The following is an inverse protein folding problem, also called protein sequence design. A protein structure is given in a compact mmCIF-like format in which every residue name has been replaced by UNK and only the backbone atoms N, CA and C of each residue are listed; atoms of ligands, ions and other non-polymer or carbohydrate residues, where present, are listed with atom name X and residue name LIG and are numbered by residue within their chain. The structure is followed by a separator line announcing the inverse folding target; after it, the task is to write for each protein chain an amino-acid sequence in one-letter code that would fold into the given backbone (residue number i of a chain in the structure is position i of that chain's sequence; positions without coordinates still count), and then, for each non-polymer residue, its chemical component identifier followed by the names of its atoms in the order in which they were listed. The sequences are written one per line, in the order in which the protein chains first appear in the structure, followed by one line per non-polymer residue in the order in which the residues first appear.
data_IF_425302059916
#
_entry.id   IF_425302059916
#
_cell.length_a   1.000
_cell.length_b   1.000
_cell.length_c   1.000
_cell.angle_alpha   90.00
_cell.angle_beta   90.00
_cell.angle_gamma   90.00
#
_symmetry.space_group_name_H-M   'P 1'
#
loop_
_entity.id
_entity.type
_entity.pdbx_description
1 polymer ?
#
# COMPACT_ATOMS: atom_id res chain seq x y z
N UNK A 1 -32.28 -54.38 -75.46
CA UNK A 1 -34.02 -54.28 -75.29
C UNK A 1 -34.40 -53.73 -74.06
N UNK A 2 -35.37 -52.91 -74.06
CA UNK A 2 -36.56 -52.74 -72.85
C UNK A 2 -36.11 -53.26 -71.60
N UNK A 3 -36.61 -52.40 -70.62
CA UNK A 3 -37.00 -52.49 -69.16
C UNK A 3 -36.34 -53.37 -67.97
N UNK A 4 -36.39 -52.43 -66.33
CA UNK A 4 -37.42 -52.94 -65.83
C UNK A 4 -37.85 -54.48 -65.19
N UNK A 5 -37.74 -54.79 -63.86
CA UNK A 5 -37.79 -54.41 -62.72
C UNK A 5 -37.50 -55.47 -61.64
N UNK A 6 -37.30 -55.25 -60.37
CA UNK A 6 -38.02 -54.39 -59.12
C UNK A 6 -37.16 -54.75 -58.00
N UNK A 7 -37.45 -53.97 -57.12
CA UNK A 7 -36.54 -54.04 -55.16
C UNK A 7 -37.30 -55.16 -55.01
N UNK A 8 -36.70 -55.77 -53.58
CA UNK A 8 -37.28 -56.06 -52.65
C UNK A 8 -36.45 -56.00 -51.11
N UNK A 9 -37.72 -55.51 -49.85
CA UNK A 9 -36.64 -55.22 -48.90
C UNK A 9 -36.49 -56.88 -47.90
N UNK A 10 -35.35 -56.47 -47.32
CA UNK A 10 -35.72 -57.11 -45.68
C UNK A 10 -35.10 -56.36 -44.87
N UNK A 11 -36.13 -55.65 -43.93
CA UNK A 11 -35.84 -54.99 -42.73
C UNK A 11 -35.05 -55.97 -41.58
N UNK A 12 -33.96 -55.38 -41.01
CA UNK A 12 -33.51 -55.90 -40.04
C UNK A 12 -33.56 -54.99 -38.78
N UNK A 13 -34.14 -55.28 -37.92
CA UNK A 13 -34.52 -54.20 -37.09
C UNK A 13 -33.06 -53.95 -36.05
N UNK A 14 -32.57 -52.67 -35.70
CA UNK A 14 -31.43 -52.69 -34.33
C UNK A 14 -32.38 -51.98 -33.33
N UNK A 15 -32.27 -52.51 -32.48
CA UNK A 15 -32.82 -52.19 -31.46
C UNK A 15 -32.12 -51.91 -30.53
N UNK A 16 -32.33 -50.33 -30.37
CA UNK A 16 -31.69 -48.89 -30.20
C UNK A 16 -31.78 -49.42 -28.56
N UNK A 17 -30.65 -50.34 -28.17
CA UNK A 17 -30.66 -50.15 -26.29
C UNK A 17 -30.39 -48.39 -26.07
N UNK A 18 -31.32 -47.88 -25.99
CA UNK A 18 -31.18 -46.71 -25.09
C UNK A 18 -30.45 -46.40 -23.65
N UNK A 19 -28.98 -46.83 -23.81
CA UNK A 19 -28.33 -46.37 -22.32
C UNK A 19 -28.66 -45.38 -21.77
N UNK A 20 -29.29 -45.32 -20.63
CA UNK A 20 -29.49 -44.54 -19.74
C UNK A 20 -28.22 -43.13 -19.77
N UNK A 21 -27.84 -42.35 -19.96
CA UNK A 21 -27.17 -41.24 -20.18
C UNK A 21 -26.84 -41.03 -18.35
N UNK A 22 -26.10 -41.51 -17.90
CA UNK A 22 -26.17 -41.46 -16.41
C UNK A 22 -25.07 -39.99 -16.25
N UNK A 23 -25.67 -38.84 -16.07
CA UNK A 23 -24.98 -37.74 -15.97
C UNK A 23 -24.41 -37.88 -15.25
N UNK A 24 -22.62 -38.20 -15.33
CA UNK A 24 -21.67 -37.68 -14.04
C UNK A 24 -21.50 -36.17 -14.18
N UNK A 25 -21.43 -35.86 -13.14
CA UNK A 25 -21.34 -34.50 -12.41
C UNK A 25 -20.17 -33.87 -12.95
N UNK A 26 -19.81 -33.01 -13.74
CA UNK A 26 -18.80 -31.90 -13.98
C UNK A 26 -18.18 -31.79 -12.54
N UNK A 27 -17.37 -32.66 -12.12
CA UNK A 27 -16.33 -32.61 -10.96
C UNK A 27 -15.23 -32.13 -11.47
N UNK A 28 -14.22 -31.29 -10.68
CA UNK A 28 -12.73 -31.07 -11.03
C UNK A 28 -12.01 -32.03 -9.83
N UNK A 29 -11.10 -32.63 -10.12
CA UNK A 29 -9.95 -33.32 -8.80
C UNK A 29 -9.15 -32.08 -8.11
N UNK A 30 -9.89 -31.88 -7.28
CA UNK A 30 -8.84 -30.88 -6.20
C UNK A 30 -8.23 -31.82 -5.12
N UNK A 31 -6.81 -31.27 -4.87
CA UNK A 31 -6.03 -31.62 -4.34
C UNK A 31 -5.84 -31.08 -2.82
N UNK A 32 -6.76 -31.93 -1.37
CA UNK A 32 -7.00 -31.19 -0.33
C UNK A 32 -5.31 -31.81 0.47
N UNK A 33 -5.77 -31.45 1.65
CA UNK A 33 -4.35 -31.71 2.94
C UNK A 33 -5.68 -32.79 4.15
N UNK A 34 -5.58 -33.84 3.92
CA UNK A 34 -6.04 -34.48 4.68
C UNK A 34 -5.44 -34.45 6.23
N UNK A 35 -5.65 -34.42 7.15
CA UNK A 35 -5.33 -34.62 8.40
C UNK A 35 -5.32 -36.05 9.03
N UNK A 36 -4.16 -36.55 8.92
CA UNK A 36 -4.03 -37.77 9.58
C UNK A 36 -3.49 -38.58 11.02
N UNK A 37 -2.96 -37.31 11.61
CA UNK A 37 -2.81 -37.45 13.43
C UNK A 37 -2.79 -35.98 13.71
N UNK A 38 -3.50 -35.62 14.75
CA UNK A 38 -3.75 -34.51 15.61
C UNK A 38 -2.54 -33.82 15.19
N UNK A 39 -2.61 -32.04 14.89
CA UNK A 39 -1.85 -31.44 14.78
C UNK A 39 -2.09 -29.90 14.86
N UNK A 40 -0.78 -28.96 15.13
CA UNK A 40 -1.41 -27.87 15.70
C UNK A 40 -1.37 -26.97 14.02
N UNK A 41 -2.41 -26.41 14.10
CA UNK A 41 -2.45 -25.17 13.14
C UNK A 41 -2.10 -23.82 13.37
N UNK A 42 -1.49 -22.40 13.08
CA UNK A 42 -0.78 -21.93 13.35
C UNK A 42 -1.14 -20.36 12.57
N UNK A 43 -0.92 -19.39 13.06
CA UNK A 43 -0.68 -18.31 12.83
C UNK A 43 0.25 -17.82 11.86
N UNK A 44 1.56 -18.70 12.06
CA UNK A 44 2.63 -18.42 11.25
C UNK A 44 3.43 -20.25 11.25
N UNK A 45 4.20 -20.04 9.91
CA UNK A 45 4.73 -21.42 9.86
C UNK A 45 6.36 -21.40 10.79
N UNK A 46 6.00 -21.71 11.72
CA UNK A 46 6.88 -21.51 13.12
C UNK A 46 6.10 -22.50 14.05
N UNK A 47 7.08 -23.73 14.55
CA UNK A 47 6.83 -24.38 15.83
C UNK A 47 6.90 -23.09 17.12
N UNK A 48 7.23 -21.92 17.36
CA UNK A 48 7.24 -20.92 18.38
C UNK A 48 5.64 -20.30 17.76
N UNK A 49 5.79 -20.01 16.48
CA UNK A 49 4.50 -18.91 16.02
C UNK A 49 2.85 -19.36 16.89
N UNK A 50 2.08 -18.32 17.22
CA UNK A 50 0.62 -18.75 17.97
C UNK A 50 -0.29 -20.02 17.34
N UNK A 51 -0.78 -20.86 18.28
CA UNK A 51 -1.61 -21.98 17.61
C UNK A 51 -3.21 -21.47 17.72
N UNK A 52 -3.48 -21.65 16.74
CA UNK A 52 -4.93 -20.85 15.96
C UNK A 52 -5.94 -22.22 17.15
N UNK A 53 -5.87 -23.66 16.99
CA UNK A 53 -6.41 -24.61 17.20
C UNK A 53 -5.40 -26.06 17.21
N UNK A 54 -6.08 -27.00 17.80
CA UNK A 54 -6.05 -28.49 16.93
C UNK A 54 -6.65 -28.72 15.45
N UNK A 55 -5.71 -29.19 14.72
CA UNK A 55 -6.66 -29.93 13.98
C UNK A 55 -6.95 -31.20 13.90
N UNK A 56 -7.66 -31.70 13.71
CA UNK A 56 -8.24 -33.76 14.14
C UNK A 56 -8.11 -34.40 13.01
N UNK A 57 -7.85 -35.81 13.33
CA UNK A 57 -7.72 -36.82 12.14
C UNK A 57 -9.49 -36.89 11.47
N UNK A 58 -8.99 -36.72 10.04
CA UNK A 58 -10.18 -36.84 8.92
C UNK A 58 -10.34 -35.39 8.40
N UNK A 59 -9.86 -34.11 9.22
CA UNK A 59 -9.97 -32.96 8.62
C UNK A 59 -9.88 -32.90 7.52
N UNK A 60 -10.65 -32.12 6.43
CA UNK A 60 -10.00 -31.88 4.99
C UNK A 60 -9.08 -30.47 4.95
N UNK A 61 -8.81 -29.65 4.33
CA UNK A 61 -8.56 -28.33 4.12
C UNK A 61 -7.64 -27.93 2.99
N UNK A 62 -7.80 -26.94 2.31
CA UNK A 62 -7.47 -26.51 1.35
C UNK A 62 -5.80 -26.00 0.95
N UNK A 63 -5.60 -26.13 0.08
CA UNK A 63 -4.50 -25.69 0.61
C UNK A 63 -3.98 -24.38 -0.21
N UNK A 64 -3.17 -23.23 0.14
CA UNK A 64 -3.43 -22.32 0.12
C UNK A 64 -1.69 -21.82 -0.38
N UNK A 65 -1.01 -22.39 0.11
CA UNK A 65 0.96 -22.04 -0.41
C UNK A 65 1.39 -23.25 0.67
N UNK A 66 3.00 -22.96 -0.30
CA UNK A 66 3.58 -24.53 0.12
C UNK A 66 5.06 -23.63 0.57
N UNK A 67 4.45 -22.58 1.64
CA UNK A 67 5.97 -21.67 2.13
C UNK A 67 7.49 -22.24 2.82
N UNK A 68 7.35 -23.77 3.24
CA UNK A 68 8.64 -24.38 2.94
C UNK A 68 8.55 -25.46 2.87
N UNK A 69 9.44 -26.41 2.98
CA UNK A 69 9.67 -28.05 2.70
C UNK A 69 9.04 -28.62 3.62
N UNK A 70 8.85 -27.69 4.92
CA UNK A 70 8.33 -27.90 6.69
C UNK A 70 6.73 -27.40 6.67
N UNK A 71 6.05 -26.84 6.28
CA UNK A 71 5.35 -26.01 6.26
C UNK A 71 4.15 -26.34 5.12
N UNK A 72 2.65 -26.23 5.16
CA UNK A 72 1.94 -25.98 4.28
C UNK A 72 1.30 -24.64 4.81
N UNK A 73 0.84 -23.74 3.90
CA UNK A 73 -0.61 -22.90 4.24
C UNK A 73 -1.62 -23.31 3.91
N UNK A 74 -2.68 -23.62 4.85
CA UNK A 74 -3.61 -24.49 4.93
C UNK A 74 -5.20 -23.40 4.99
N UNK A 75 -6.08 -23.53 4.18
CA UNK A 75 -7.20 -23.31 4.75
C UNK A 75 -8.68 -24.29 5.55
N UNK A 76 -8.84 -24.01 6.36
CA UNK A 76 -10.15 -25.03 7.04
C UNK A 76 -11.50 -24.92 6.53
N UNK A 77 -12.54 -25.34 6.99
CA UNK A 77 -13.92 -25.65 6.17
C UNK A 77 -14.70 -23.96 7.05
N UNK A 78 -14.22 -23.24 7.92
CA UNK A 78 -14.70 -22.13 8.20
C UNK A 78 -14.12 -21.23 7.84
N UNK A 79 -13.10 -20.92 6.66
CA UNK A 79 -12.25 -19.69 6.06
C UNK A 79 -11.18 -19.52 6.79
N UNK A 80 -10.82 -20.35 8.14
CA UNK A 80 -9.53 -20.16 8.90
C UNK A 80 -8.49 -19.89 7.65
N UNK A 81 -7.67 -19.24 7.66
CA UNK A 81 -6.18 -19.64 6.59
C UNK A 81 -5.58 -19.66 7.97
N UNK A 82 -4.16 -20.60 8.16
CA UNK A 82 -3.38 -20.46 8.92
C UNK A 82 -1.91 -21.83 8.26
N UNK A 83 -0.88 -22.10 9.07
CA UNK A 83 0.00 -22.75 8.78
C UNK A 83 0.14 -24.38 9.41
N UNK A 84 0.14 -25.56 8.86
CA UNK A 84 -0.02 -26.71 9.42
C UNK A 84 1.42 -27.35 9.05
N UNK A 85 2.02 -28.03 9.62
CA UNK A 85 3.58 -28.84 9.25
C UNK A 85 2.90 -29.95 7.80
N UNK A 86 4.17 -29.88 7.26
CA UNK A 86 4.28 -30.65 5.99
C UNK A 86 4.23 -32.30 6.08
N UNK A 87 4.73 -32.47 7.30
CA UNK A 87 5.73 -34.14 7.66
C UNK A 87 3.73 -34.78 7.11
N UNK A 88 4.50 -36.41 6.60
CA UNK A 88 3.33 -37.55 6.65
C UNK A 88 2.75 -37.98 7.88
N UNK A 89 3.71 -37.88 8.87
CA UNK A 89 3.06 -38.43 9.93
C UNK A 89 1.71 -37.29 10.55
N UNK A 90 1.28 -36.25 9.98
CA UNK A 90 0.20 -35.23 10.23
C UNK A 90 -0.48 -35.26 9.27
N UNK A 91 0.20 -35.13 7.87
CA UNK A 91 -1.09 -34.94 7.44
C UNK A 91 -0.74 -36.00 5.63
N UNK A 92 -1.78 -36.26 4.84
CA UNK A 92 -1.77 -36.72 3.46
C UNK A 92 -2.62 -35.83 2.17
N UNK A 93 -1.97 -36.13 1.46
CA UNK A 93 -2.36 -34.86 0.30
C UNK A 93 -3.09 -36.27 -0.16
N UNK A 94 -4.74 -35.79 -0.39
CA UNK A 94 -5.69 -36.67 -0.99
C UNK A 94 -6.28 -35.65 -2.40
N UNK A 95 -6.59 -36.47 -3.49
CA UNK A 95 -7.57 -35.71 -4.33
C UNK A 95 -9.50 -35.96 -3.72
N UNK A 96 -9.77 -34.91 -3.93
CA UNK A 96 -11.45 -35.28 -4.10
C UNK A 96 -11.95 -34.51 -4.90
N UNK A 97 -13.19 -35.38 -5.75
CA UNK A 97 -14.14 -34.88 -6.11
C UNK A 97 -14.82 -33.73 -5.70
N UNK A 98 -15.04 -32.73 -6.31
CA UNK A 98 -15.90 -31.76 -6.03
C UNK A 98 -16.49 -30.71 -7.61
N UNK A 99 -17.75 -30.88 -7.21
CA UNK A 99 -18.57 -29.40 -8.09
C UNK A 99 -17.60 -28.43 -7.86
N UNK A 100 -17.40 -27.63 -8.67
CA UNK A 100 -16.95 -26.12 -8.59
C UNK A 100 -17.81 -25.37 -9.49
N UNK A 101 -17.92 -24.09 -8.37
CA UNK A 101 -18.90 -23.27 -8.74
C UNK A 101 -18.64 -22.93 -10.06
N UNK A 102 -20.10 -22.15 -10.22
CA UNK A 102 -19.81 -21.89 -12.23
C UNK A 102 -19.11 -20.56 -11.76
N UNK A 103 -18.14 -20.61 -13.22
CA UNK A 103 -17.31 -19.90 -13.48
C UNK A 103 -17.90 -18.65 -14.65
N UNK A 104 -19.02 -18.86 -15.02
CA UNK A 104 -19.66 -17.86 -15.79
C UNK A 104 -21.32 -17.58 -16.02
N UNK A 105 -21.67 -16.46 -16.32
CA UNK A 105 -23.21 -15.97 -16.19
C UNK A 105 -23.49 -15.92 -17.52
N UNK A 106 -24.68 -16.06 -17.60
CA UNK A 106 -25.12 -15.78 -19.24
C UNK A 106 -25.95 -14.04 -19.63
N UNK A 107 -25.83 -13.78 -20.00
CA UNK A 107 -25.67 -12.30 -20.01
C UNK A 107 -27.30 -11.92 -20.24
N UNK A 108 -27.70 -12.56 -21.50
CA UNK A 108 -28.87 -12.30 -22.71
C UNK A 108 -28.61 -13.89 -23.10
N UNK A 109 -30.18 -13.94 -23.76
CA UNK A 109 -30.31 -15.51 -24.14
C UNK A 109 -29.80 -16.06 -25.23
N UNK A 110 -29.24 -17.25 -24.72
CA UNK A 110 -27.95 -17.73 -26.52
C UNK A 110 -27.79 -19.16 -26.85
N UNK A 111 -28.09 -19.48 -27.71
CA UNK A 111 -28.14 -20.69 -28.52
C UNK A 111 -27.08 -21.84 -27.36
N UNK A 112 -27.21 -22.48 -27.02
CA UNK A 112 -26.49 -24.08 -26.01
C UNK A 112 -26.65 -25.46 -27.70
N UNK A 113 -25.46 -25.74 -28.37
CA UNK A 113 -25.07 -26.40 -29.27
C UNK A 113 -24.51 -27.98 -28.71
N UNK A 114 -24.82 -28.31 -29.79
CA UNK A 114 -24.27 -29.87 -29.89
C UNK A 114 -22.49 -29.68 -30.02
N UNK A 115 -22.15 -28.33 -30.96
CA UNK A 115 -21.08 -28.38 -31.67
C UNK A 115 -20.43 -26.98 -31.34
N UNK A 116 -18.77 -25.95 -31.42
CA UNK A 116 -18.56 -24.71 -32.01
C UNK A 116 -18.68 -24.49 -33.68
N UNK A 117 -20.40 -24.63 -33.89
CA UNK A 117 -20.75 -24.00 -34.69
C UNK A 117 -22.23 -23.65 -35.11
N UNK A 118 -22.13 -22.01 -36.00
CA UNK A 118 -24.02 -21.94 -36.11
C UNK A 118 -24.76 -22.68 -36.70
N UNK A 119 -24.07 -24.21 -36.99
CA UNK A 119 -25.06 -25.31 -38.18
C UNK A 119 -24.91 -26.23 -37.03
N UNK A 120 -24.19 -25.93 -35.97
CA UNK A 120 -24.08 -27.39 -34.94
C UNK A 120 -25.61 -26.98 -34.59
N UNK A 121 -26.09 -28.66 -34.29
CA UNK A 121 -27.89 -28.27 -33.45
C UNK A 121 -28.09 -27.83 -32.17
N UNK A 122 -28.61 -26.84 -31.79
CA UNK A 122 -29.39 -26.23 -30.72
C UNK A 122 -29.84 -27.22 -29.78
N UNK A 123 -29.38 -27.82 -28.41
CA UNK A 123 -29.44 -28.40 -27.54
C UNK A 123 -30.77 -27.58 -26.71
N UNK A 124 -30.84 -26.27 -26.41
CA UNK A 124 -31.99 -25.49 -26.13
C UNK A 124 -31.05 -24.16 -26.17
N UNK A 125 -31.86 -23.03 -25.49
CA UNK A 125 -31.23 -21.75 -24.91
C UNK A 125 -30.82 -21.73 -23.95
N UNK A 126 -29.68 -21.16 -23.45
CA UNK A 126 -29.91 -20.92 -21.64
C UNK A 126 -30.36 -19.38 -22.08
N UNK A 127 -30.71 -18.99 -20.69
CA UNK A 127 -31.14 -17.74 -20.00
C UNK A 127 -30.57 -16.89 -19.84
N UNK A 128 -31.38 -15.10 -19.55
CA UNK A 128 -30.48 -14.06 -18.31
C UNK A 128 -30.16 -14.42 -16.82
N UNK A 129 -29.29 -14.77 -16.57
CA UNK A 129 -29.16 -15.08 -15.50
C UNK A 129 -29.16 -16.53 -14.83
N UNK A 130 -28.91 -17.38 -15.83
CA UNK A 130 -28.35 -18.81 -16.14
C UNK A 130 -26.71 -18.92 -15.64
N UNK A 131 -26.36 -20.00 -14.57
CA UNK A 131 -25.47 -20.27 -14.25
C UNK A 131 -24.87 -21.35 -15.12
N UNK A 132 -23.19 -21.02 -15.85
CA UNK A 132 -22.38 -22.43 -16.05
C UNK A 132 -21.25 -22.87 -15.72
N UNK A 133 -20.71 -23.76 -16.12
CA UNK A 133 -19.53 -24.10 -16.31
C UNK A 133 -18.62 -24.49 -17.52
N UNK A 134 -17.94 -23.00 -18.11
CA UNK A 134 -16.54 -22.90 -18.96
C UNK A 134 -15.61 -23.80 -18.74
N UNK A 135 -15.77 -24.56 -19.63
CA UNK A 135 -14.44 -26.03 -19.79
C UNK A 135 -13.48 -25.48 -20.78
N UNK A 136 -13.38 -24.99 -21.59
CA UNK A 136 -12.58 -24.80 -22.61
C UNK A 136 -13.08 -23.35 -23.68
N UNK A 137 -12.17 -22.69 -23.75
CA UNK A 137 -12.01 -21.82 -24.76
C UNK A 137 -11.70 -22.60 -26.08
N UNK A 138 -12.32 -23.03 -27.17
CA UNK A 138 -12.06 -23.94 -28.11
C UNK A 138 -11.51 -22.73 -29.16
N UNK A 139 -11.95 -21.71 -29.32
CA UNK A 139 -11.55 -20.33 -30.42
C UNK A 139 -12.23 -19.42 -30.18
N UNK A 140 -11.81 -18.62 -30.85
CA UNK A 140 -11.99 -16.97 -30.64
C UNK A 140 -13.91 -16.91 -30.53
N UNK A 141 -14.21 -17.59 -31.07
CA UNK A 141 -16.12 -17.95 -30.92
C UNK A 141 -16.63 -18.37 -29.95
N UNK A 142 -16.46 -19.56 -29.53
CA UNK A 142 -17.15 -20.71 -29.17
C UNK A 142 -16.26 -21.07 -27.68
N UNK A 143 -17.21 -20.69 -26.42
CA UNK A 143 -16.69 -21.66 -25.30
C UNK A 143 -17.30 -23.44 -25.46
N UNK A 144 -16.57 -23.68 -24.78
CA UNK A 144 -17.52 -25.12 -24.40
C UNK A 144 -17.79 -25.30 -22.99
N UNK A 145 -19.41 -25.01 -22.58
CA UNK A 145 -19.88 -25.10 -21.29
C UNK A 145 -20.59 -26.28 -20.75
N UNK A 146 -20.40 -26.28 -19.58
CA UNK A 146 -21.77 -27.51 -18.54
C UNK A 146 -22.67 -26.64 -18.40
N UNK A 147 -23.90 -27.17 -18.43
CA UNK A 147 -25.24 -26.80 -17.63
C UNK A 147 -25.15 -27.18 -15.98
N UNK A 148 -26.46 -26.42 -15.54
CA UNK A 148 -26.45 -27.12 -13.94
C UNK A 148 -26.78 -28.37 -13.99
N UNK A 149 -27.47 -29.16 -15.67
CA UNK A 149 -28.06 -30.56 -14.99
C UNK A 149 -27.02 -31.73 -15.86
N UNK A 150 -26.05 -30.77 -16.02
CA UNK A 150 -24.48 -31.55 -16.71
C UNK A 150 -24.32 -31.96 -18.00
N UNK A 151 -25.31 -30.97 -18.86
CA UNK A 151 -25.40 -31.40 -19.97
C UNK A 151 -23.65 -30.36 -20.62
N UNK A 152 -23.24 -31.26 -21.12
CA UNK A 152 -22.27 -30.27 -21.92
C UNK A 152 -22.25 -29.73 -23.66
N UNK A 153 -22.35 -28.58 -23.74
CA UNK A 153 -22.20 -28.34 -25.23
C UNK A 153 -21.52 -27.31 -25.39
N UNK A 154 -21.70 -26.25 -25.96
CA UNK A 154 -20.77 -25.04 -26.30
C UNK A 154 -22.34 -23.76 -27.01
N UNK A 155 -20.98 -22.58 -26.48
CA UNK A 155 -22.20 -21.39 -26.19
C UNK A 155 -21.25 -20.39 -27.43
N UNK A 156 -21.40 -18.99 -27.19
CA UNK A 156 -20.31 -17.87 -28.39
C UNK A 156 -20.01 -17.11 -27.05
N UNK A 157 -19.25 -16.91 -27.03
CA UNK A 157 -17.74 -16.11 -26.63
C UNK A 157 -18.01 -14.66 -26.35
N UNK A 158 -19.08 -14.47 -26.99
CA UNK A 158 -19.70 -12.92 -27.25
C UNK A 158 -19.74 -12.43 -25.89
N UNK A 159 -19.34 -11.13 -25.67
CA UNK A 159 -19.68 -10.24 -23.93
C UNK A 159 -21.26 -9.98 -24.15
N UNK A 160 -21.86 -9.83 -24.83
CA UNK A 160 -23.27 -9.75 -24.91
C UNK A 160 -23.94 -10.80 -24.73
N UNK A 161 -23.70 -12.11 -24.77
CA UNK A 161 -23.99 -13.49 -24.18
C UNK A 161 -23.78 -13.69 -23.16
N UNK A 162 -22.11 -13.82 -22.37
CA UNK A 162 -21.43 -14.10 -21.47
C UNK A 162 -20.77 -13.99 -20.66
N UNK A 163 -20.47 -13.54 -19.22
CA UNK A 163 -19.35 -13.42 -18.42
C UNK A 163 -18.94 -14.66 -17.90
N UNK A 164 -17.28 -14.52 -18.04
CA UNK A 164 -16.91 -15.44 -17.29
C UNK A 164 -15.68 -15.09 -16.70
N UNK A 165 -15.07 -15.69 -15.67
CA UNK A 165 -13.30 -15.88 -15.09
C UNK A 165 -12.91 -16.73 -15.84
N UNK A 166 -13.05 -17.94 -16.82
CA UNK A 166 -12.50 -18.96 -17.78
C UNK A 166 -11.51 -18.53 -18.72
N UNK A 167 -10.30 -18.68 -18.47
CA UNK A 167 -9.23 -17.63 -19.33
C UNK A 167 -8.70 -16.61 -18.55
N UNK A 168 -9.43 -15.89 -17.66
CA UNK A 168 -8.88 -15.49 -16.62
C UNK A 168 -7.92 -15.83 -16.00
N UNK A 169 -6.49 -15.58 -16.11
CA UNK A 169 -5.52 -15.94 -14.42
C UNK A 169 -5.71 -14.70 -13.79
N UNK A 170 -6.60 -15.49 -12.93
CA UNK A 170 -6.58 -14.40 -11.84
C UNK A 170 -5.27 -14.77 -11.32
N UNK A 171 -3.82 -14.22 -12.12
CA UNK A 171 -2.80 -14.15 -11.03
C UNK A 171 -2.87 -13.74 -10.01
N UNK A 172 -2.76 -13.71 -8.88
CA UNK A 172 -2.77 -12.67 -7.93
C UNK A 172 -2.27 -11.49 -7.76
N UNK A 173 -2.99 -10.51 -7.69
CA UNK A 173 -2.42 -9.33 -8.06
C UNK A 173 -1.59 -9.17 -7.35
N UNK A 174 -0.40 -9.25 -6.97
CA UNK A 174 0.54 -8.82 -6.01
C UNK A 174 0.83 -7.56 -5.50
N UNK A 175 -0.15 -7.18 -4.51
CA UNK A 175 -0.64 -5.82 -4.22
C UNK A 175 1.02 -5.18 -3.76
N UNK A 176 1.53 -3.97 -4.75
CA UNK A 176 2.91 -4.09 -4.98
C UNK A 176 3.53 -2.96 -4.00
N UNK A 177 2.64 -3.03 -2.79
CA UNK A 177 3.87 -1.98 -1.87
C UNK A 177 4.95 -2.64 -1.35
N UNK A 178 5.48 -1.73 -0.87
CA UNK A 178 6.90 -2.42 -0.57
C UNK A 178 7.16 -2.30 1.24
N UNK A 179 5.64 -2.52 1.85
CA UNK A 179 5.38 -2.99 2.92
C UNK A 179 4.46 -3.11 3.59
N UNK A 180 3.55 -3.44 4.30
CA UNK A 180 2.53 -3.88 4.45
C UNK A 180 1.39 -2.87 4.74
N UNK A 181 -0.06 -2.36 4.22
CA UNK A 181 -0.62 -1.66 4.04
C UNK A 181 -0.74 -0.76 5.54
N UNK A 182 -0.61 0.11 5.92
CA UNK A 182 -0.81 0.96 6.82
C UNK A 182 -1.69 1.85 7.66
N UNK A 183 -2.72 2.28 6.42
CA UNK A 183 -4.03 2.85 6.34
C UNK A 183 -5.36 2.18 5.72
N UNK A 184 -6.39 2.67 5.66
CA UNK A 184 -7.80 2.17 5.18
C UNK A 184 -8.37 3.28 5.11
N UNK A 185 -8.98 3.66 3.83
CA UNK A 185 -9.59 4.61 3.14
C UNK A 185 -11.62 4.34 4.00
N UNK A 186 -11.99 5.36 4.87
CA UNK A 186 -13.13 5.42 5.56
C UNK A 186 -14.06 5.96 5.07
N UNK A 187 -14.06 6.62 4.05
CA UNK A 187 -15.18 7.34 2.90
C UNK A 187 -14.29 7.91 1.50
N UNK A 188 -15.05 7.92 0.48
CA UNK A 188 -14.17 8.21 -0.49
C UNK A 188 -13.86 9.34 -0.32
N UNK A 189 -12.59 9.50 -1.03
CA UNK A 189 -11.71 10.98 -1.21
C UNK A 189 -11.04 10.70 -2.28
N UNK A 190 -10.60 11.46 -3.04
CA UNK A 190 -9.50 12.21 -4.20
C UNK A 190 -8.48 12.00 -4.14
N UNK A 191 -7.68 11.01 -4.91
CA UNK A 191 -6.38 10.89 -5.12
C UNK A 191 -5.94 11.68 -5.92
N UNK A 192 -4.49 12.16 -5.85
CA UNK A 192 -3.76 13.18 -6.45
C UNK A 192 -2.61 13.38 -6.83
N UNK A 193 -2.22 13.89 -7.72
CA UNK A 193 -0.59 13.97 -8.18
C UNK A 193 0.06 15.15 -7.64
N UNK A 194 -0.32 15.73 -6.62
CA UNK A 194 0.27 16.77 -5.83
C UNK A 194 -0.31 17.15 -4.30
N UNK A 195 0.27 17.49 -3.53
CA UNK A 195 -0.04 17.09 -2.31
C UNK A 195 -0.74 19.11 -1.73
N UNK A 196 -2.01 19.09 -2.67
CA UNK A 196 -2.70 20.36 -2.57
C UNK A 196 -4.24 19.76 -3.28
N UNK A 197 -5.74 21.14 -3.10
CA UNK A 197 -6.36 20.42 -3.91
C UNK A 197 -6.87 21.19 -5.21
N UNK A 198 -5.73 21.43 -6.25
CA UNK A 198 -6.07 21.73 -7.45
C UNK A 198 -5.03 20.75 -8.67
N UNK A 199 -4.11 20.32 -7.62
CA UNK A 199 -3.05 18.97 -8.18
C UNK A 199 -4.33 17.87 -8.85
N UNK A 200 -4.09 17.33 -9.66
CA UNK A 200 -4.73 16.61 -10.75
C UNK A 200 -5.16 15.25 -9.76
N UNK A 201 -6.40 15.18 -9.76
CA UNK A 201 -7.13 13.57 -9.64
C UNK A 201 -6.63 12.57 -10.46
N UNK A 202 -6.00 11.54 -9.64
CA UNK A 202 -5.20 10.08 -10.54
C UNK A 202 -6.71 9.43 -10.56
N UNK A 203 -7.20 9.36 -9.55
CA UNK A 203 -9.01 8.20 -9.13
C UNK A 203 -9.21 8.80 -7.88
N UNK A 204 -10.70 8.36 -7.69
CA UNK A 204 -11.50 8.19 -6.30
C UNK A 204 -10.81 6.85 -5.45
N UNK A 205 -10.43 7.02 -4.53
CA UNK A 205 -10.63 5.68 -3.68
C UNK A 205 -11.70 5.11 -3.06
N UNK A 206 -12.32 4.60 -2.57
CA UNK A 206 -13.45 3.86 -2.53
C UNK A 206 -13.20 3.73 -0.88
N UNK A 207 -14.18 3.67 -0.54
CA UNK A 207 -14.18 3.26 0.78
C UNK A 207 -14.28 1.72 1.72
N UNK A 208 -12.96 1.54 2.40
CA UNK A 208 -12.19 0.00 2.60
C UNK A 208 -11.32 -0.54 1.80
N UNK A 209 -10.95 0.81 1.07
CA UNK A 209 -9.61 0.56 0.17
C UNK A 209 -8.31 0.69 1.22
N UNK A 210 -7.40 -0.50 1.30
CA UNK A 210 -5.79 -0.24 2.12
C UNK A 210 -5.06 0.28 1.01
N UNK A 211 -4.15 1.24 2.09
CA UNK A 211 -3.20 1.73 1.51
C UNK A 211 -1.67 1.95 2.16
N UNK A 212 -0.78 1.91 1.35
CA UNK A 212 0.43 2.24 2.05
C UNK A 212 0.77 3.73 2.70
N UNK A 213 0.60 4.40 3.69
CA UNK A 213 1.30 5.45 3.62
C UNK A 213 2.61 5.51 3.82
N UNK A 214 3.73 6.40 3.02
CA UNK A 214 4.98 6.41 2.74
C UNK A 214 5.46 7.73 3.53
N UNK A 215 4.79 8.63 3.11
CA UNK A 215 5.08 9.92 4.25
C UNK A 215 4.24 11.18 4.43
N UNK A 216 4.35 12.07 4.86
CA UNK A 216 3.55 13.30 5.02
C UNK A 216 4.03 14.72 4.67
N UNK A 217 3.70 14.83 3.93
CA UNK A 217 4.52 16.37 3.46
C UNK A 217 4.16 17.86 3.57
N UNK A 218 2.78 17.79 4.38
CA UNK A 218 2.04 18.85 5.32
C UNK A 218 1.17 18.28 6.02
N UNK A 219 1.27 19.11 6.59
CA UNK A 219 -0.49 18.85 8.06
C UNK A 219 -1.68 18.49 7.14
N UNK A 220 -1.75 19.04 6.17
CA UNK A 220 -2.91 18.63 5.11
C UNK A 220 -3.13 17.12 4.69
N UNK A 221 -2.14 16.85 3.72
CA UNK A 221 -1.87 15.82 3.20
C UNK A 221 -0.88 14.37 3.67
N UNK A 222 -0.79 13.34 2.99
CA UNK A 222 -0.23 12.11 3.31
C UNK A 222 0.33 11.91 1.58
N UNK A 223 1.22 11.28 1.50
CA UNK A 223 1.98 10.68 0.20
C UNK A 223 1.67 9.18 0.49
N UNK A 224 0.96 8.27 -0.18
CA UNK A 224 0.63 7.29 -0.29
C UNK A 224 0.73 6.12 -1.72
N UNK A 225 1.01 5.11 -1.41
CA UNK A 225 1.21 3.88 -2.85
C UNK A 225 -0.14 3.20 -2.54
N UNK A 226 -1.12 3.16 -3.69
CA UNK A 226 -1.63 2.08 -3.90
C UNK A 226 -1.40 0.65 -4.76
N UNK A 227 -2.24 0.02 -4.38
CA UNK A 227 -1.59 -1.48 -4.24
C UNK A 227 -1.78 -2.13 -5.72
N UNK A 228 -1.60 -0.97 -7.00
CA UNK A 228 -1.02 -0.62 -8.01
C UNK A 228 0.25 -0.79 -8.33
N UNK A 229 1.08 0.22 -7.12
CA UNK A 229 1.92 0.73 -7.50
C UNK A 229 1.84 1.96 -7.33
N UNK A 230 0.87 2.53 -7.37
CA UNK A 230 0.29 3.95 -8.08
C UNK A 230 0.85 4.92 -6.75
N UNK A 231 2.31 5.60 -6.52
CA UNK A 231 2.03 6.83 -5.68
C UNK A 231 1.12 8.02 -6.03
N UNK A 232 0.99 8.59 -4.51
CA UNK A 232 0.05 10.31 -4.64
C UNK A 232 -0.31 10.64 -3.81
N UNK A 233 -1.30 11.55 -3.60
CA UNK A 233 -1.70 12.46 -2.33
C UNK A 233 -3.10 12.24 -2.13
N UNK A 234 -2.65 11.97 -0.55
CA UNK A 234 -4.41 11.87 0.10
C UNK A 234 -4.95 12.40 1.07
N UNK A 235 -6.05 13.62 1.54
CA UNK A 235 -5.96 14.13 2.44
C UNK A 235 -5.49 13.36 3.95
N UNK A 236 -4.78 14.42 4.85
CA UNK A 236 -4.61 13.75 6.48
C UNK A 236 -6.10 13.67 7.45
N UNK A 237 -6.97 14.31 6.60
CA UNK A 237 -8.49 13.96 7.78
C UNK A 237 -9.19 12.72 7.91
N UNK A 238 -9.11 12.56 9.33
CA UNK A 238 -9.55 11.35 10.08
C UNK A 238 -11.41 11.28 9.02
N UNK A 239 -11.93 12.03 8.20
CA UNK A 239 -12.86 11.79 7.81
C UNK A 239 -13.01 11.00 6.64
N UNK A 240 -11.53 10.97 5.87
CA UNK A 240 -11.01 10.60 4.73
C UNK A 240 -10.53 9.09 4.96
N UNK A 241 -9.26 8.81 5.73
CA UNK A 241 -8.46 7.97 5.93
C UNK A 241 -8.13 7.80 7.26
N UNK A 242 -7.99 6.79 7.66
CA UNK A 242 -7.80 6.34 9.02
C UNK A 242 -6.03 5.52 8.99
N UNK A 243 -5.20 5.86 9.88
CA UNK A 243 -3.74 5.17 9.93
C UNK A 243 -3.02 4.82 10.81
N UNK A 244 -2.22 4.02 10.80
CA UNK A 244 -1.13 3.49 11.80
C UNK A 244 0.28 4.18 11.92
N UNK A 245 0.06 4.80 10.52
CA UNK A 245 1.56 5.59 10.55
C UNK A 245 1.53 6.80 11.47
N UNK A 246 2.81 7.05 11.87
CA UNK A 246 3.61 7.87 12.42
C UNK A 246 5.11 8.66 12.10
N UNK A 247 4.83 10.12 12.07
CA UNK A 247 6.29 10.66 11.04
C UNK A 247 7.45 9.77 11.93
N UNK A 248 8.79 9.73 11.33
CA UNK A 248 9.88 8.38 11.59
C UNK A 248 10.27 9.34 13.04
N UNK A 249 10.72 10.72 12.62
CA UNK A 249 11.26 11.51 13.98
C UNK A 249 10.19 11.64 15.35
N UNK A 250 9.23 11.53 15.10
CA UNK A 250 8.35 11.05 16.42
C UNK A 250 8.73 9.68 17.11
N UNK A 251 9.34 8.50 16.20
CA UNK A 251 9.67 7.13 16.99
C UNK A 251 10.86 7.68 17.46
N UNK A 252 11.74 8.67 16.73
CA UNK A 252 13.36 8.78 17.27
C UNK A 252 13.53 8.64 18.74
N UNK A 253 14.58 8.38 19.65
CA UNK A 253 14.50 8.96 20.80
C UNK A 253 15.01 10.49 20.40
N UNK A 254 14.55 11.39 21.47
CA UNK A 254 14.78 13.05 21.15
C UNK A 254 16.81 13.20 20.76
N UNK A 255 17.76 12.75 21.25
CA UNK A 255 18.86 12.84 21.73
C UNK A 255 19.48 12.17 20.53
N UNK A 256 18.78 11.07 20.01
CA UNK A 256 19.74 10.31 18.39
C UNK A 256 18.92 11.37 17.16
N UNK A 257 17.41 11.87 17.46
CA UNK A 257 16.85 13.03 16.36
C UNK A 257 17.45 14.15 15.96
N UNK A 258 17.70 14.30 17.70
CA UNK A 258 19.26 15.78 17.23
C UNK A 258 20.16 15.42 17.25
N UNK A 259 21.18 14.65 17.08
CA UNK A 259 22.40 14.05 16.58
C UNK A 259 22.51 13.80 15.22
N UNK A 260 21.30 13.39 14.35
CA UNK A 260 20.69 12.86 13.11
C UNK A 260 20.38 14.73 12.36
N UNK A 261 20.33 15.26 13.16
CA UNK A 261 19.63 16.87 12.16
C UNK A 261 21.10 17.88 12.34
N UNK A 262 21.71 17.24 13.27
CA UNK A 262 23.13 17.92 13.22
C UNK A 262 24.23 17.34 12.50
N UNK A 263 23.98 15.74 12.62
CA UNK A 263 25.07 15.20 11.64
C UNK A 263 24.81 15.48 10.29
N UNK A 264 23.47 15.91 9.91
CA UNK A 264 23.11 16.21 8.22
C UNK A 264 23.60 17.82 8.11
N UNK A 265 23.57 18.62 9.21
CA UNK A 265 23.89 20.20 8.63
C UNK A 265 24.67 20.19 9.03
N UNK A 266 25.83 19.43 9.47
CA UNK A 266 27.32 19.43 9.26
C UNK A 266 28.00 18.65 7.94
N UNK A 267 27.54 18.70 7.23
CA UNK A 267 27.87 17.81 5.86
C UNK A 267 27.84 19.46 4.74
N UNK A 268 27.01 20.48 5.18
CA UNK A 268 26.76 21.60 4.12
C UNK A 268 27.73 22.40 5.05
N UNK A 269 28.70 22.05 5.71
CA UNK A 269 29.30 23.56 5.98
C UNK A 269 30.65 23.97 4.76
N UNK A 270 30.54 25.41 4.99
CA UNK A 270 30.99 26.47 3.95
C UNK A 270 30.08 26.33 2.42
N UNK A 271 28.62 25.58 2.73
CA UNK A 271 27.63 25.85 1.54
C UNK A 271 27.47 27.43 1.63
N UNK A 272 27.04 28.29 0.80
CA UNK A 272 27.45 29.87 0.09
C UNK A 272 25.81 30.19 0.71
N UNK A 273 25.41 31.23 1.71
CA UNK A 273 24.85 31.97 1.60
C UNK A 273 24.19 32.70 0.40
N UNK A 274 22.98 32.54 0.47
CA UNK A 274 21.82 33.55 -0.81
C UNK A 274 20.45 33.71 0.13
N UNK A 275 20.17 34.53 0.49
CA UNK A 275 18.84 35.20 1.22
C UNK A 275 17.50 34.47 0.11
N UNK A 276 16.80 33.65 0.36
CA UNK A 276 15.34 33.34 -0.40
C UNK A 276 16.04 32.27 -1.19
N UNK A 277 17.34 31.37 -0.78
CA UNK A 277 17.62 30.23 -1.49
C UNK A 277 15.99 29.40 -2.04
N UNK A 278 16.70 28.51 -2.89
CA UNK A 278 15.70 27.48 -3.41
C UNK A 278 15.40 25.89 -2.56
N UNK A 279 14.39 26.10 -2.10
CA UNK A 279 14.12 24.81 -1.13
C UNK A 279 13.94 23.37 -2.05
N UNK A 280 14.46 23.35 -2.38
CA UNK A 280 14.39 22.31 -3.27
C UNK A 280 16.17 22.22 -4.19
N UNK A 281 16.77 22.98 -4.02
CA UNK A 281 18.66 22.95 -3.65
C UNK A 281 19.40 23.24 -3.26
N UNK A 282 20.51 22.52 -2.77
CA UNK A 282 21.56 22.69 -1.68
C UNK A 282 22.96 23.45 -2.20
N UNK A 283 23.10 23.88 -3.42
CA UNK A 283 24.23 24.67 -3.92
C UNK A 283 24.10 25.83 -2.39
N UNK A 284 23.34 26.53 -2.47
CA UNK A 284 23.45 28.28 -1.82
C UNK A 284 21.86 27.69 -0.43
N UNK A 285 22.41 28.73 0.35
CA UNK A 285 21.05 28.14 1.71
C UNK A 285 21.23 29.63 2.53
N UNK A 286 19.97 30.27 2.26
CA UNK A 286 19.21 30.94 4.02
C UNK A 286 18.89 30.45 4.90
N UNK A 287 19.20 31.27 6.37
CA UNK A 287 19.33 30.80 7.64
C UNK A 287 18.11 29.60 7.89
N UNK A 288 17.13 29.95 7.31
CA UNK A 288 15.98 29.07 7.75
C UNK A 288 15.71 27.72 6.58
N UNK A 289 16.19 27.57 5.27
CA UNK A 289 16.20 26.83 4.41
C UNK A 289 17.32 25.61 4.59
N UNK A 290 18.64 26.09 5.65
CA UNK A 290 19.70 25.42 5.74
C UNK A 290 19.08 24.45 6.94
N UNK A 291 17.88 24.78 8.10
CA UNK A 291 17.78 24.72 8.76
C UNK A 291 16.63 23.62 8.47
N UNK A 292 15.66 24.08 7.32
CA UNK A 292 15.06 22.94 7.48
C UNK A 292 15.67 22.15 6.13
N UNK A 293 16.50 21.73 5.89
CA UNK A 293 17.11 20.79 4.85
C UNK A 293 17.65 19.65 5.98
N UNK A 294 18.98 20.46 7.14
CA UNK A 294 19.38 19.87 8.31
C UNK A 294 18.32 18.79 8.88
N UNK A 295 16.77 19.10 8.95
CA UNK A 295 16.27 18.38 9.77
C UNK A 295 15.27 17.16 8.56
N UNK A 296 15.36 17.65 7.28
CA UNK A 296 14.99 16.68 6.66
C UNK A 296 15.66 15.32 6.19
N UNK A 297 16.77 16.07 6.32
CA UNK A 297 17.83 14.55 5.42
C UNK A 297 18.66 14.05 6.82
N UNK A 298 18.15 14.31 7.99
CA UNK A 298 18.90 13.88 9.18
C UNK A 298 17.89 13.27 10.03
N UNK A 299 16.32 13.34 9.86
CA UNK A 299 15.20 13.00 10.71
C UNK A 299 13.74 12.64 10.03
N UNK A 300 13.56 13.34 8.54
CA UNK A 300 12.56 12.74 7.87
C UNK A 300 11.90 14.43 8.25
N UNK A 301 11.80 14.87 8.87
CA UNK A 301 11.28 16.32 9.49
C UNK A 301 11.06 17.29 8.76
N UNK A 302 10.15 17.72 7.60
CA UNK A 302 10.43 18.77 7.12
C UNK A 302 9.72 20.29 8.04
N UNK A 303 10.26 21.25 7.93
CA UNK A 303 9.72 22.21 8.93
C UNK A 303 9.49 23.43 7.93
N UNK A 304 8.74 24.75 8.32
CA UNK A 304 8.26 25.34 7.72
C UNK A 304 9.19 25.89 6.96
N UNK A 305 8.74 26.60 6.02
CA UNK A 305 9.45 27.36 4.64
C UNK A 305 10.43 29.26 4.96
N UNK A 306 10.27 29.23 6.46
CA UNK A 306 11.31 30.52 6.95
C UNK A 306 11.34 30.33 8.19
N UNK A 307 12.01 31.41 8.88
CA UNK A 307 12.58 31.19 10.13
C UNK A 307 11.35 31.70 11.02
N UNK A 308 10.11 32.84 10.75
CA UNK A 308 9.52 33.09 11.77
C UNK A 308 8.01 31.88 11.62
N UNK A 309 7.76 31.25 10.38
CA UNK A 309 7.27 29.96 10.67
C UNK A 309 7.52 28.50 11.41
N UNK A 310 9.16 29.03 11.40
CA UNK A 310 9.39 27.78 11.96
C UNK A 310 9.87 27.65 13.37
N UNK A 311 9.49 29.58 13.74
CA UNK A 311 9.14 29.97 15.20
C UNK A 311 8.31 29.43 15.85
N UNK A 312 6.92 29.53 15.16
CA UNK A 312 5.43 29.40 15.35
C UNK A 312 5.23 28.12 15.49
N UNK A 313 5.98 27.08 14.90
CA UNK A 313 6.01 25.88 14.68
C UNK A 313 6.75 25.38 16.73
N UNK A 314 7.94 26.08 16.74
CA UNK A 314 8.56 25.54 18.32
C UNK A 314 7.75 26.34 18.90
N UNK A 315 6.97 27.13 19.24
CA UNK A 315 6.48 27.26 20.08
C UNK A 315 4.76 26.53 20.66
N UNK A 316 4.59 26.44 19.12
CA UNK A 316 3.35 25.27 19.05
C UNK A 316 3.65 23.89 19.69
N UNK A 317 4.86 23.47 19.56
CA UNK A 317 5.09 22.08 20.26
C UNK A 317 5.86 22.32 21.70
N UNK A 318 5.87 23.78 22.60
CA UNK A 318 5.70 23.57 24.27
C UNK A 318 6.92 24.21 24.60
N UNK A 319 8.14 23.58 23.92
CA UNK A 319 9.12 23.46 24.50
C UNK A 319 10.46 24.53 24.12
N UNK A 320 9.68 25.53 24.54
CA UNK A 320 10.34 26.97 24.45
C UNK A 320 11.09 27.57 25.70
N UNK A 321 12.53 27.99 25.11
CA UNK A 321 13.45 28.96 26.62
C UNK A 321 13.31 30.48 25.90
N UNK A 322 13.29 31.62 26.55
CA UNK A 322 14.42 32.49 26.52
C UNK A 322 15.70 32.82 26.92
N UNK A 323 15.95 31.62 27.13
CA UNK A 323 17.11 31.72 27.85
C UNK A 323 18.05 30.52 27.31
N UNK A 324 19.13 30.51 26.47
CA UNK A 324 19.80 29.50 25.40
C UNK A 324 21.05 28.11 26.37
N UNK A 325 21.05 28.80 27.88
CA UNK A 325 21.56 27.64 28.63
C UNK A 325 20.96 26.66 29.24
N UNK A 326 19.60 26.86 28.85
CA UNK A 326 18.46 25.88 29.34
C UNK A 326 18.44 25.12 27.95
N UNK A 327 18.84 24.90 26.42
CA UNK A 327 18.48 24.65 25.29
C UNK A 327 19.19 23.64 25.50
N UNK A 328 18.99 22.13 24.40
CA UNK A 328 19.68 21.14 24.01
C UNK A 328 20.03 21.38 22.80
N UNK A 329 21.14 20.16 22.81
CA UNK A 329 21.64 19.94 21.02
C UNK A 329 20.21 19.61 20.01
N UNK A 330 20.28 19.98 19.08
CA UNK A 330 18.85 19.84 18.42
C UNK A 330 18.20 20.72 18.81
N UNK A 331 17.70 21.67 19.51
CA UNK A 331 17.02 22.53 19.85
C UNK A 331 17.25 23.72 18.49
N UNK A 332 16.11 24.26 18.02
CA UNK A 332 16.26 25.73 16.89
C UNK A 332 16.71 26.74 18.30
N UNK A 333 17.05 27.90 17.49
CA UNK A 333 17.41 29.18 18.70
C UNK A 333 16.96 30.48 16.97
N UNK A 334 16.24 31.09 18.03
CA UNK A 334 15.43 32.32 16.63
C UNK A 334 16.00 34.05 17.43
N UNK A 335 16.16 34.38 16.28
CA UNK A 335 17.19 36.04 17.00
C UNK A 335 15.92 37.41 15.96
N UNK A 336 16.28 38.02 16.52
CA UNK A 336 15.83 39.82 16.15
C UNK A 336 17.03 40.17 14.97
N UNK A 337 16.88 40.91 14.56
CA UNK A 337 17.70 41.51 13.15
C UNK A 337 18.99 42.28 14.25
N UNK A 338 19.92 42.16 13.34
CA UNK A 338 20.73 42.95 14.33
C UNK A 338 21.20 44.49 14.03
N UNK A 339 22.03 45.02 15.18
CA UNK A 339 21.78 46.32 15.52
C UNK A 339 23.19 46.71 15.67
N UNK A 340 24.53 46.03 15.98
CA UNK A 340 25.78 46.29 16.17
C UNK A 340 26.10 45.31 17.30
N UNK A 341 27.31 45.08 17.61
CA UNK A 341 28.23 44.24 18.35
C UNK A 341 27.84 44.53 19.71
N UNK A 342 27.55 45.59 20.22
CA UNK A 342 27.85 46.26 21.61
C UNK A 342 26.97 45.83 22.41
N UNK A 343 26.62 45.69 23.24
CA UNK A 343 24.84 45.72 24.03
C UNK A 343 24.47 47.00 24.37
N UNK A 344 25.01 48.39 24.27
CA UNK A 344 24.67 49.55 23.67
C UNK A 344 22.97 49.71 22.90
N UNK A 345 23.94 48.77 21.72
CA UNK A 345 23.03 48.63 20.30
C UNK A 345 21.05 47.91 20.64
N UNK A 346 20.90 47.70 21.86
CA UNK A 346 19.92 46.47 22.14
C UNK A 346 19.81 47.27 23.43
N UNK A 347 20.17 48.02 23.69
CA UNK A 347 19.75 49.48 25.34
C UNK A 347 18.19 49.37 24.64
N UNK A 348 17.17 48.96 25.87
CA UNK A 348 15.85 49.49 25.66
C UNK A 348 15.31 48.93 24.96
N UNK A 349 15.86 47.78 24.44
CA UNK A 349 14.73 46.79 23.24
C UNK A 349 13.69 45.81 24.23
N UNK A 350 12.69 45.84 23.94
CA UNK A 350 11.37 44.65 24.54
C UNK A 350 11.84 43.95 23.75
N UNK A 351 12.49 42.88 23.99
CA UNK A 351 12.89 40.97 23.16
C UNK A 351 11.38 40.46 23.13
N UNK A 352 10.28 40.59 24.19
CA UNK A 352 9.02 40.10 23.45
C UNK A 352 8.10 40.55 22.43
N UNK A 353 8.49 41.54 21.96
CA UNK A 353 8.21 42.27 20.56
C UNK A 353 8.99 42.44 19.35
N UNK A 354 10.13 42.16 19.72
CA UNK A 354 10.97 41.86 18.10
C UNK A 354 10.56 40.68 17.52
N UNK A 355 10.66 41.01 16.26
CA UNK A 355 10.54 40.05 15.26
C UNK A 355 11.67 39.05 14.93
N UNK A 356 11.41 37.66 14.53
CA UNK A 356 12.44 37.02 14.15
C UNK A 356 13.32 37.00 12.71
N UNK A 357 13.85 37.00 12.84
CA UNK A 357 14.93 37.36 11.29
C UNK A 357 15.90 36.33 11.18
N UNK A 358 16.54 35.88 12.12
CA UNK A 358 17.24 34.50 11.71
C UNK A 358 17.30 33.27 12.72
N UNK A 359 17.53 32.43 11.90
CA UNK A 359 17.02 30.86 12.67
C UNK A 359 18.79 30.04 12.54
N UNK A 360 18.93 28.79 13.54
CA UNK A 360 20.12 27.79 13.85
C UNK A 360 19.88 27.18 14.83
N UNK A 361 20.57 26.14 14.47
CA UNK A 361 20.88 24.48 15.74
C UNK A 361 21.43 24.69 16.78
N UNK A 362 20.84 24.65 17.94
CA UNK A 362 21.72 24.51 18.93
C UNK A 362 22.82 23.31 18.96
N UNK A 363 23.73 23.30 18.63
CA UNK A 363 24.87 22.40 19.22
C UNK A 363 25.47 21.98 20.78
N UNK A 364 24.61 22.48 21.66
CA UNK A 364 25.14 22.69 22.65
C UNK A 364 26.46 23.61 23.57
N UNK A 365 27.02 23.49 24.24
CA UNK A 365 28.28 24.27 24.92
C UNK A 365 28.49 25.58 24.35
N UNK A 366 27.25 26.78 24.30
CA UNK A 366 27.10 27.74 23.34
C UNK A 366 27.49 28.16 22.28
N UNK A 367 27.30 26.85 21.07
CA UNK A 367 27.51 26.66 19.86
C UNK A 367 26.29 26.80 19.29
N UNK A 368 26.23 27.55 18.35
CA UNK A 368 25.24 27.05 17.05
C UNK A 368 25.67 26.84 15.36
N UNK A 369 24.77 26.10 15.04
CA UNK A 369 25.04 25.77 13.65
C UNK A 369 24.41 26.27 12.78
N UNK A 370 24.57 27.19 11.61
CA UNK A 370 23.83 27.95 10.83
C UNK A 370 24.55 28.83 9.94
N UNK A 371 23.76 29.56 9.02
CA UNK A 371 24.19 30.53 7.81
C UNK A 371 23.77 31.93 7.63
N UNK A 372 24.75 33.10 7.68
CA UNK A 372 23.72 34.24 7.69
C UNK A 372 24.23 35.36 6.99
N UNK A 373 25.02 35.63 6.18
CA UNK A 373 25.28 36.47 5.02
C UNK A 373 26.16 36.41 4.13
N UNK A 374 26.42 36.65 3.07
CA UNK A 374 27.62 36.42 2.39
C UNK A 374 28.71 36.26 2.62
N UNK A 375 28.99 37.51 3.14
CA UNK A 375 30.42 37.87 4.23
C UNK A 375 30.72 36.92 5.57
N UNK A 376 30.12 36.11 5.27
CA UNK A 376 29.98 35.05 6.59
C UNK A 376 30.28 33.61 6.30
N UNK A 377 30.65 33.78 4.99
CA UNK A 377 31.65 32.53 4.49
C UNK A 377 30.30 31.02 4.43
N UNK A 378 29.29 31.75 4.59
CA UNK A 378 28.43 29.99 4.43
C UNK A 378 27.81 29.54 5.59
N UNK A 379 27.50 28.45 5.35
CA UNK A 379 27.12 27.70 6.60
C UNK A 379 28.70 26.83 7.83
N UNK A 380 28.39 27.52 8.39
CA UNK A 380 29.24 27.96 9.64
C UNK A 380 29.01 27.30 11.22
N UNK A 381 29.70 27.35 12.12
CA UNK A 381 29.61 27.04 13.84
C UNK A 381 30.06 28.28 14.40
N UNK A 382 29.12 29.24 14.76
CA UNK A 382 29.60 30.00 15.55
C UNK A 382 29.15 29.80 16.77
N UNK A 383 30.01 30.74 18.16
CA UNK A 383 29.86 30.82 19.34
C UNK A 383 28.38 32.45 20.00
N UNK A 384 27.66 31.80 20.72
CA UNK A 384 26.12 32.32 21.36
C UNK A 384 27.21 33.26 22.56
N UNK A 385 27.87 33.11 23.46
CA UNK A 385 28.39 33.30 24.46
C UNK A 385 29.16 34.56 24.57
N UNK A 386 28.78 35.98 24.89
CA UNK A 386 29.62 37.46 24.69
C UNK A 386 29.50 37.81 23.16
N UNK A 387 28.53 37.08 22.01
CA UNK A 387 28.98 38.05 21.15
C UNK A 387 27.29 38.65 20.84
N UNK A 388 27.29 39.01 19.52
CA UNK A 388 26.22 39.43 19.10
C UNK A 388 24.55 38.82 18.84
N UNK A 389 25.30 37.33 19.30
CA UNK A 389 24.30 36.30 19.15
C UNK A 389 23.07 36.21 20.32
N UNK A 390 24.05 36.01 21.36
CA UNK A 390 23.54 36.96 22.71
C UNK A 390 22.13 37.39 22.72
N UNK A 391 23.03 38.81 22.62
CA UNK A 391 22.26 39.89 22.52
C UNK A 391 21.11 39.77 21.57
N UNK A 392 20.95 39.33 20.34
CA UNK A 392 19.84 38.84 19.60
C UNK A 392 18.94 38.26 20.08
N UNK A 393 19.38 36.84 20.75
CA UNK A 393 18.42 35.37 21.33
C UNK A 393 17.05 36.23 21.34
N UNK A 394 16.15 35.47 20.83
CA UNK A 394 14.82 35.68 21.58
C UNK A 394 14.44 34.74 22.50
N UNK A 395 14.47 33.94 21.88
CA UNK A 395 14.07 32.24 22.38
C UNK A 395 14.44 31.19 21.41
N UNK A 396 13.86 29.84 22.35
CA UNK A 396 14.61 28.27 20.96
C UNK A 396 14.11 27.43 21.86
N UNK A 397 13.79 26.80 21.22
CA UNK A 397 13.50 25.06 21.64
C UNK A 397 13.66 23.82 20.33
N UNK A 398 12.72 22.88 20.94
CA UNK A 398 12.62 21.57 20.46
C UNK A 398 11.18 21.64 19.17
N UNK A 399 11.83 20.66 18.28
CA UNK A 399 10.82 20.12 16.90
C UNK A 399 10.22 19.25 17.10
N UNK A 400 10.11 18.70 18.18
CA UNK A 400 9.41 17.65 18.86
C UNK A 400 9.26 17.08 20.14
#
# INVERSE_FOLDING_TARGET
MKKKLLALLICSAITLSTVPYHALAYTVDVQKVKIVQSVNFRAEPSTSGARIRYLQPGELLDIVSTPSSNWLQVRDSKGTVGYVSSSPTYIQLTTVNVTPEPNGEILSSVSFRTGPSTDASRIRFLQKGEPVWVLEKVNSYWYKVGDKNNVIGYVSTGSQYIATTYGVIEEPIEDLFPSPPNATIVSSVSFRTGPDTNAGRIRYLPKGEEVLVLDKPNEYWYNIQDKNGVSGFVSTSSKYITTTYVEPYKQMNPTVAAQKAIDAGMKYLGTPYEFGSSRSDTSTFDCSDFVRQSYLDGIGQLLPGDSRSQSAYVKAVGKTSSDWNKLKKGDLLFFMSYKGYSASSYSGINKSTETVTHVGIYLGDGKMLHTYSQESGGVRVDSIAGTQWELRFLHGGSTY
#
